data_IF_404022191068
#
_entry.id   IF_404022191068
#
_cell.length_a   1.000
_cell.length_b   1.000
_cell.length_c   1.000
_cell.angle_alpha   90.00
_cell.angle_beta   90.00
_cell.angle_gamma   90.00
#
_symmetry.space_group_name_H-M   'P 1'
#
loop_
_entity.id
_entity.type
_entity.pdbx_description
1 polymer ?
#
# COMPACT_ATOMS: atom_id res chain seq x y z
N UNK A 1 -4.76 5.70 -26.66
CA UNK A 1 -6.49 4.57 -26.37
C UNK A 1 -5.78 4.08 -24.89
N UNK A 2 -6.80 5.37 -24.55
CA UNK A 2 -6.35 5.20 -22.70
C UNK A 2 -6.61 4.10 -22.24
N UNK A 3 -5.66 3.20 -21.57
CA UNK A 3 -5.61 2.70 -20.14
C UNK A 3 -6.65 3.52 -19.43
N UNK A 4 -7.56 2.99 -19.28
CA UNK A 4 -8.55 3.53 -18.33
C UNK A 4 -7.36 3.44 -16.66
N UNK A 5 -6.71 4.33 -16.60
CA UNK A 5 -6.17 4.62 -15.31
C UNK A 5 -8.12 4.22 -13.81
N UNK A 6 -7.61 2.62 -13.85
CA UNK A 6 -8.45 2.16 -12.47
C UNK A 6 -8.08 2.75 -11.40
N UNK A 7 -8.60 3.61 -10.53
CA UNK A 7 -7.94 3.78 -9.12
C UNK A 7 -7.08 2.88 -8.75
N UNK A 8 -6.22 2.49 -8.87
CA UNK A 8 -5.27 2.09 -8.21
C UNK A 8 -4.04 2.93 -7.33
N UNK A 9 -4.05 4.45 -8.16
CA UNK A 9 -3.35 5.42 -7.47
C UNK A 9 -3.66 5.44 -5.91
N UNK A 10 -5.18 5.69 -5.70
CA UNK A 10 -5.86 6.06 -4.46
C UNK A 10 -5.83 4.23 -3.59
N UNK A 11 -6.32 3.16 -3.94
CA UNK A 11 -5.88 1.84 -3.41
C UNK A 11 -4.08 1.49 -2.99
N UNK A 12 -3.18 2.46 -3.65
CA UNK A 12 -1.65 2.06 -3.52
C UNK A 12 -1.18 3.59 -2.62
N UNK A 13 -1.89 4.29 -2.26
CA UNK A 13 -1.11 5.33 -1.93
C UNK A 13 -1.78 5.28 -0.30
N UNK A 14 -3.08 4.97 -0.01
CA UNK A 14 -3.98 4.78 0.98
C UNK A 14 -5.02 3.21 1.10
N UNK A 15 -3.72 2.57 0.87
CA UNK A 15 -4.14 1.09 1.45
C UNK A 15 -5.17 0.88 2.59
N UNK A 16 -5.91 -0.26 2.91
CA UNK A 16 -6.51 -0.33 3.45
C UNK A 16 -5.79 -0.61 5.07
N UNK A 17 -4.29 -1.06 4.63
CA UNK A 17 -2.94 -1.14 6.07
C UNK A 17 -2.92 0.19 6.41
N UNK A 18 -2.26 0.99 5.53
CA UNK A 18 -2.03 2.10 5.53
C UNK A 18 -2.80 3.29 6.22
N UNK A 19 -4.46 2.94 5.88
CA UNK A 19 -5.67 3.51 6.60
C UNK A 19 -5.94 3.36 7.97
N UNK A 20 -5.69 1.56 8.61
CA UNK A 20 -5.76 1.00 9.40
C UNK A 20 -4.26 1.57 10.27
N UNK A 21 -3.07 1.74 10.15
CA UNK A 21 -2.36 2.47 10.84
C UNK A 21 -2.43 3.78 11.71
N UNK A 22 -3.04 4.61 10.27
CA UNK A 22 -3.31 5.88 10.74
C UNK A 22 -4.21 6.12 12.09
N UNK A 23 -5.16 5.19 11.57
CA UNK A 23 -6.57 5.11 12.72
C UNK A 23 -6.09 4.63 14.25
N UNK A 24 -5.19 3.65 14.33
CA UNK A 24 -4.65 3.02 15.64
C UNK A 24 -3.50 3.91 16.31
N UNK A 25 -2.99 4.92 15.30
CA UNK A 25 -2.04 5.53 15.47
C UNK A 25 -3.02 6.89 15.97
N UNK A 26 -3.99 7.21 15.77
CA UNK A 26 -4.89 8.54 15.73
C UNK A 26 -5.89 8.08 17.21
N UNK A 27 -5.69 6.69 17.78
CA UNK A 27 -6.74 6.62 18.93
C UNK A 27 -6.90 7.64 20.13
N UNK A 28 -7.70 7.95 19.98
CA UNK A 28 -7.83 8.93 21.68
C UNK A 28 -8.08 8.17 22.97
N UNK A 29 -8.09 7.13 23.24
CA UNK A 29 -8.34 6.52 23.96
C UNK A 29 -6.92 6.14 24.82
N UNK A 30 -6.01 6.16 23.51
CA UNK A 30 -4.69 5.89 23.70
C UNK A 30 -3.35 6.75 23.73
N UNK A 31 -3.27 7.82 22.38
CA UNK A 31 -2.75 8.92 22.19
C UNK A 31 -3.15 10.47 22.82
N UNK A 32 -2.34 11.02 23.37
CA UNK A 32 -3.21 12.20 23.90
C UNK A 32 -3.08 13.15 22.29
N UNK A 33 -3.48 14.57 22.91
CA UNK A 33 -3.90 15.46 21.08
C UNK A 33 -2.33 15.82 20.31
N UNK A 34 -1.52 15.92 21.36
CA UNK A 34 -0.05 16.49 21.07
C UNK A 34 0.96 15.10 19.70
N UNK A 35 0.40 14.00 20.36
CA UNK A 35 0.72 12.92 19.97
C UNK A 35 0.22 12.44 18.45
N UNK A 36 -1.22 12.87 18.72
CA UNK A 36 -2.02 12.77 17.37
C UNK A 36 -1.54 13.42 16.48
N UNK A 37 -1.17 14.98 16.81
CA UNK A 37 -0.89 16.11 15.95
C UNK A 37 0.92 15.09 15.13
N UNK A 38 1.62 15.25 15.99
CA UNK A 38 2.63 14.33 15.24
C UNK A 38 2.23 13.39 14.08
N UNK A 39 1.96 12.47 14.59
CA UNK A 39 1.12 11.82 13.57
C UNK A 39 0.54 11.98 12.40
N UNK A 40 -0.07 13.44 12.56
CA UNK A 40 -0.59 13.90 11.40
C UNK A 40 0.20 14.85 10.57
N UNK A 41 1.26 15.49 10.99
CA UNK A 41 2.53 15.95 10.52
C UNK A 41 3.48 14.84 9.69
N UNK A 42 3.41 13.67 10.10
CA UNK A 42 4.45 12.85 9.25
C UNK A 42 3.29 11.92 8.03
N UNK A 43 2.69 12.10 8.17
CA UNK A 43 1.10 11.84 7.10
C UNK A 43 1.74 13.30 6.55
N UNK A 44 1.61 14.14 6.43
CA UNK A 44 1.68 15.60 6.05
C UNK A 44 2.74 15.24 5.17
N UNK A 45 3.99 15.04 5.48
CA UNK A 45 5.02 14.77 4.89
C UNK A 45 5.27 14.00 4.07
N UNK A 46 4.82 12.47 4.99
CA UNK A 46 4.52 11.42 3.63
C UNK A 46 3.92 11.86 2.50
N UNK A 47 2.67 12.43 2.42
CA UNK A 47 1.98 12.91 1.17
C UNK A 47 2.34 13.97 0.38
N UNK A 48 3.28 14.84 1.06
CA UNK A 48 4.13 15.56 -0.07
C UNK A 48 5.08 15.43 -0.24
N UNK A 49 5.42 14.36 0.22
CA UNK A 49 6.83 13.59 -0.66
C UNK A 49 6.10 12.80 -1.84
N UNK A 50 5.47 12.17 -1.76
CA UNK A 50 4.26 11.23 -2.84
C UNK A 50 4.08 11.96 -3.80
N UNK A 51 3.83 13.75 -3.45
CA UNK A 51 3.27 14.37 -4.56
C UNK A 51 4.13 14.61 -5.26
N UNK A 52 5.46 15.36 -5.03
CA UNK A 52 6.49 15.96 -5.49
C UNK A 52 6.95 14.11 -6.24
N UNK A 53 7.14 13.03 -6.01
CA UNK A 53 7.63 11.96 -6.69
C UNK A 53 6.48 12.14 -8.18
N UNK A 54 5.11 12.24 -7.53
CA UNK A 54 4.05 12.10 -8.78
C UNK A 54 4.09 13.49 -10.10
N UNK A 55 4.86 14.35 -9.20
CA UNK A 55 5.04 15.89 -10.48
C UNK A 55 5.89 15.14 -11.41
N UNK A 56 7.08 14.19 -10.74
CA UNK A 56 8.46 13.88 -11.75
C UNK A 56 7.71 12.19 -12.03
N UNK A 57 6.90 11.95 -12.10
CA UNK A 57 6.20 10.72 -12.81
C UNK A 57 6.95 10.25 -14.10
N UNK A 58 6.66 11.58 -14.71
CA UNK A 58 6.86 11.39 -16.37
C UNK A 58 8.33 11.44 -16.97
N UNK A 59 9.54 11.51 -15.67
CA UNK A 59 10.45 10.98 -16.08
C UNK A 59 10.65 9.31 -15.66
N UNK A 60 9.56 9.31 -14.51
CA UNK A 60 10.12 7.76 -14.15
C UNK A 60 9.72 6.64 -15.73
N UNK A 61 8.17 7.48 -15.69
CA UNK A 61 7.70 6.45 -17.05
C UNK A 61 8.86 6.80 -18.30
N UNK A 62 9.30 7.48 -18.29
CA UNK A 62 10.84 7.69 -19.80
C UNK A 62 11.64 6.98 -19.28
N UNK A 63 12.00 6.69 -18.06
CA UNK A 63 13.36 5.37 -18.07
C UNK A 63 12.52 4.15 -17.80
N UNK A 64 11.38 3.45 -17.46
CA UNK A 64 10.51 2.72 -17.29
C UNK A 64 9.91 2.03 -19.12
N UNK A 65 9.75 3.16 -19.39
CA UNK A 65 8.94 3.09 -20.73
C UNK A 65 7.59 2.66 -20.70
N UNK A 66 6.61 2.08 -21.78
CA UNK A 66 4.93 1.85 -22.01
C UNK A 66 5.17 -0.12 -21.78
N UNK A 67 5.92 -0.04 -22.44
CA UNK A 67 6.08 -1.85 -21.79
C UNK A 67 6.31 -2.19 -20.51
N UNK A 68 7.08 -1.48 -19.88
CA UNK A 68 7.58 -2.28 -18.50
C UNK A 68 6.36 -1.14 -17.29
N UNK A 69 5.58 -0.42 -18.06
CA UNK A 69 4.72 0.17 -17.51
C UNK A 69 3.71 -0.61 -17.38
N UNK A 70 2.66 -1.30 -18.41
CA UNK A 70 2.27 -2.44 -18.52
C UNK A 70 2.47 -3.37 -17.65
N UNK A 71 3.81 -4.40 -17.63
CA UNK A 71 4.11 -5.16 -16.93
C UNK A 71 4.06 -4.79 -15.06
N UNK A 72 4.41 -3.79 -14.88
CA UNK A 72 3.86 -3.26 -13.37
C UNK A 72 2.74 -3.78 -13.11
N UNK A 73 1.88 -3.00 -14.14
CA UNK A 73 0.15 -3.04 -14.00
C UNK A 73 -0.53 -4.54 -13.80
N UNK A 74 0.37 -5.15 -14.45
CA UNK A 74 0.02 -6.77 -14.07
C UNK A 74 0.80 -7.44 -13.06
N UNK A 75 1.46 -7.70 -12.78
CA UNK A 75 2.62 -7.97 -11.64
C UNK A 75 1.92 -7.15 -10.15
N UNK A 76 1.06 -5.81 -10.26
CA UNK A 76 0.34 -5.35 -8.77
C UNK A 76 -0.83 -6.11 -9.02
N UNK A 77 -1.21 -6.28 -9.93
CA UNK A 77 -2.61 -7.31 -9.97
C UNK A 77 -2.45 -8.72 -9.46
N UNK A 78 -1.59 -9.10 -9.83
CA UNK A 78 -0.86 -10.67 -9.00
C UNK A 78 -1.12 -10.77 -7.70
N UNK A 79 -0.32 -9.59 -7.43
CA UNK A 79 0.16 -9.50 -5.76
C UNK A 79 -0.98 -9.15 -5.22
N UNK A 80 -2.13 -8.16 -5.83
CA UNK A 80 -3.01 -7.98 -5.11
C UNK A 80 -3.97 -9.04 -4.49
N UNK A 81 -4.02 -10.14 -5.77
CA UNK A 81 -4.74 -10.88 -6.23
C UNK A 81 -4.34 -12.03 -4.71
N UNK A 82 -3.26 -12.21 -4.63
CA UNK A 82 -2.81 -13.00 -3.69
C UNK A 82 -2.64 -12.73 -2.82
N UNK A 83 -2.61 -11.43 -2.14
CA UNK A 83 -2.99 -11.00 -0.98
C UNK A 83 -4.74 -11.31 -0.35
N UNK A 84 -5.67 -10.67 -1.35
CA UNK A 84 -6.98 -11.36 -0.89
C UNK A 84 -7.03 -12.55 -0.57
N UNK A 85 -6.35 -13.09 -1.81
CA UNK A 85 -6.66 -14.85 -1.13
C UNK A 85 -6.52 -15.13 0.36
N UNK A 86 -5.02 -14.30 0.80
CA UNK A 86 -4.30 -14.72 1.82
C UNK A 86 -5.03 -13.91 3.10
N UNK A 87 -5.69 -12.84 2.47
CA UNK A 87 -6.47 -11.99 3.97
C UNK A 87 -7.89 -13.35 4.23
N UNK A 88 -8.95 -13.81 3.02
CA UNK A 88 -9.89 -14.67 3.15
C UNK A 88 -9.67 -15.98 3.87
N UNK A 89 -8.50 -16.57 3.28
CA UNK A 89 -7.90 -18.15 3.89
C UNK A 89 -7.15 -17.51 5.62
N UNK A 90 -6.22 -16.30 6.20
CA UNK A 90 -6.40 -16.51 6.91
C UNK A 90 -7.87 -16.07 7.93
N UNK A 91 -8.38 -14.93 7.47
CA UNK A 91 -10.14 -14.97 7.95
C UNK A 91 -10.60 -16.23 8.51
N UNK A 92 -10.84 -17.20 7.52
CA UNK A 92 -11.13 -18.31 7.50
C UNK A 92 -10.41 -19.26 8.94
N UNK A 93 -9.41 -18.76 8.86
CA UNK A 93 -8.59 -19.69 10.23
C UNK A 93 -7.93 -21.23 9.71
N UNK A 94 -7.55 -20.88 7.90
CA UNK A 94 -6.82 -22.15 7.23
C UNK A 94 -5.52 -21.69 7.41
N UNK A 95 -5.25 -21.08 8.39
CA UNK A 95 -3.81 -20.64 9.05
C UNK A 95 -2.71 -21.58 9.33
N UNK A 96 -1.96 -22.01 7.73
CA UNK A 96 -0.56 -22.22 7.96
C UNK A 96 -0.40 -23.32 7.00
N UNK A 97 -0.86 -23.18 5.48
CA UNK A 97 -0.14 -24.05 4.59
C UNK A 97 1.80 -23.52 3.72
N UNK A 98 2.42 -22.26 4.86
CA UNK A 98 3.52 -22.39 4.54
C UNK A 98 3.79 -23.57 5.68
N UNK A 99 5.18 -24.56 4.86
CA UNK A 99 5.92 -25.48 5.53
C UNK A 99 7.21 -24.64 6.25
N UNK A 100 6.92 -23.32 5.69
CA UNK A 100 8.48 -22.63 6.29
C UNK A 100 8.79 -22.86 7.52
N UNK A 101 7.36 -22.35 9.01
CA UNK A 101 7.82 -22.16 10.18
C UNK A 101 8.63 -23.46 10.63
N UNK A 102 8.71 -24.76 10.06
CA UNK A 102 9.61 -26.18 10.32
C UNK A 102 11.17 -25.77 10.31
N UNK A 103 11.85 -24.84 9.49
CA UNK A 103 13.27 -24.51 9.27
C UNK A 103 14.16 -23.29 10.66
N UNK A 104 13.09 -22.55 11.77
CA UNK A 104 13.28 -21.80 12.21
C UNK A 104 13.11 -22.26 14.17
N UNK A 105 13.09 -23.87 14.34
CA UNK A 105 13.89 -24.18 15.01
C UNK A 105 14.92 -25.09 15.34
#
# INVERSE_FOLDING_TARGET
RDLAVFPLAVPSIAGPGAMMAVILLTDNDVYTVPQQAQTGVVLLVVLLLNYILLLLSDLVLRVIGREGAAILVRVMGVILASLAVEIVLTALGIGSWAPVQLLSR
#
